data_IF_162091882330
#
_entry.id   IF_162091882330
#
_cell.length_a   1.000
_cell.length_b   1.000
_cell.length_c   1.000
_cell.angle_alpha   90.00
_cell.angle_beta   90.00
_cell.angle_gamma   90.00
#
_symmetry.space_group_name_H-M   'P 1'
#
loop_
_entity.id
_entity.type
_entity.pdbx_description
1 polymer ?
#
# COMPACT_ATOMS: atom_id res chain seq x y z
N UNK A 1 -12.78 -2.60 43.02
CA UNK A 1 -14.16 -1.35 41.92
C UNK A 1 -13.60 -1.46 40.18
N UNK A 2 -13.26 -1.93 38.95
CA UNK A 2 -13.50 -1.53 38.12
C UNK A 2 -15.00 -1.18 37.56
N UNK A 3 -15.03 0.03 37.80
CA UNK A 3 -16.64 0.69 36.85
C UNK A 3 -15.66 2.02 36.07
N UNK A 4 -16.16 1.76 34.93
CA UNK A 4 -17.31 1.85 34.13
C UNK A 4 -16.88 1.27 32.48
N UNK A 5 -17.54 0.17 32.01
CA UNK A 5 -17.66 0.26 30.89
C UNK A 5 -18.28 1.09 29.90
N UNK A 6 -18.00 2.47 29.55
CA UNK A 6 -18.21 3.51 28.81
C UNK A 6 -17.51 2.98 27.69
N UNK A 7 -17.97 2.89 26.72
CA UNK A 7 -17.73 2.50 25.22
C UNK A 7 -16.83 3.62 24.85
N UNK A 8 -15.70 2.72 24.79
CA UNK A 8 -14.06 3.12 24.50
C UNK A 8 -14.02 3.48 22.92
N UNK A 9 -14.71 4.79 22.26
CA UNK A 9 -14.73 5.12 21.16
C UNK A 9 -13.71 4.80 20.15
N UNK A 10 -14.03 4.12 18.94
CA UNK A 10 -13.06 3.77 17.88
C UNK A 10 -13.20 4.78 16.77
N UNK A 11 -12.11 4.95 16.28
CA UNK A 11 -11.64 5.93 14.95
C UNK A 11 -11.14 4.62 14.33
N UNK A 12 -11.75 4.53 12.73
CA UNK A 12 -11.26 4.25 11.41
C UNK A 12 -10.02 4.72 10.76
N UNK A 13 -9.14 4.43 10.60
CA UNK A 13 -8.06 4.69 10.23
C UNK A 13 -8.33 5.37 8.59
N UNK A 14 -8.13 6.01 7.72
CA UNK A 14 -8.39 6.38 6.32
C UNK A 14 -7.35 6.33 5.43
N UNK A 15 -6.37 6.19 6.67
CA UNK A 15 -5.38 5.88 5.65
C UNK A 15 -5.07 4.64 5.26
N UNK A 16 -3.32 4.60 4.29
CA UNK A 16 -3.51 2.43 4.20
C UNK A 16 -3.55 1.24 5.07
N UNK A 17 -3.90 1.52 5.97
CA UNK A 17 -3.91 0.24 7.29
C UNK A 17 -5.41 -0.04 7.41
N UNK A 18 -6.45 0.71 6.93
CA UNK A 18 -7.44 0.59 7.42
C UNK A 18 -8.05 -0.11 8.84
N UNK A 19 -7.07 0.11 9.90
CA UNK A 19 -7.48 -0.45 11.45
C UNK A 19 -8.38 0.57 12.19
N UNK A 20 -9.03 -0.05 13.09
CA UNK A 20 -9.60 0.21 13.83
C UNK A 20 -8.46 0.67 15.16
N UNK A 21 -8.92 2.06 15.77
CA UNK A 21 -8.27 2.61 17.02
C UNK A 21 -8.45 3.21 18.14
N UNK A 22 -8.90 2.51 19.86
CA UNK A 22 -9.60 3.23 20.35
C UNK A 22 -8.96 4.67 20.83
N UNK A 23 -9.79 5.87 20.91
CA UNK A 23 -9.34 6.85 21.08
C UNK A 23 -8.94 7.05 22.33
N UNK A 24 -8.65 6.26 23.30
CA UNK A 24 -7.38 6.30 24.62
C UNK A 24 -6.25 5.81 23.85
N UNK A 25 -6.14 4.82 23.07
CA UNK A 25 -4.85 4.16 22.61
C UNK A 25 -4.35 5.26 21.56
N UNK A 26 -4.66 6.29 21.10
CA UNK A 26 -4.53 7.24 20.13
C UNK A 26 -4.52 9.24 21.10
N UNK A 27 -4.66 8.87 22.26
CA UNK A 27 -4.50 10.06 22.98
C UNK A 27 -5.40 10.79 22.97
N UNK A 28 -6.71 11.10 22.04
CA UNK A 28 -7.40 11.66 21.63
C UNK A 28 -8.68 11.93 22.65
N UNK A 29 -8.76 13.17 23.12
CA UNK A 29 -9.81 13.92 23.50
C UNK A 29 -11.15 13.01 23.18
N UNK A 30 -12.23 13.33 24.20
CA UNK A 30 -13.86 13.20 23.49
C UNK A 30 -13.96 14.58 22.79
N UNK A 31 -13.55 15.45 23.28
CA UNK A 31 -14.07 17.06 22.76
C UNK A 31 -13.62 16.92 21.07
N UNK A 32 -12.44 16.29 21.13
CA UNK A 32 -11.49 16.02 19.74
C UNK A 32 -12.04 14.96 19.27
N UNK A 33 -12.79 14.38 19.59
CA UNK A 33 -13.77 12.97 18.78
C UNK A 33 -14.75 13.69 18.46
N UNK A 34 -15.82 14.09 19.00
CA UNK A 34 -16.73 15.02 18.57
C UNK A 34 -16.32 16.08 17.71
N UNK A 35 -15.47 16.65 17.89
CA UNK A 35 -15.00 17.83 16.53
C UNK A 35 -14.63 17.08 15.41
N UNK A 36 -13.82 15.66 15.04
CA UNK A 36 -13.47 14.98 14.33
C UNK A 36 -14.12 14.48 13.48
N UNK A 37 -15.45 13.63 14.39
CA UNK A 37 -16.46 13.13 13.82
C UNK A 37 -17.82 14.41 13.23
N UNK A 38 -17.77 15.70 13.57
CA UNK A 38 -18.55 16.54 12.74
C UNK A 38 -18.17 16.97 11.56
N UNK A 39 -16.48 16.65 11.64
CA UNK A 39 -16.43 17.05 9.82
C UNK A 39 -15.59 16.02 9.16
N UNK A 40 -16.18 15.14 9.43
CA UNK A 40 -15.88 13.58 8.90
C UNK A 40 -16.54 13.95 7.26
N UNK A 41 -17.36 14.01 7.10
CA UNK A 41 -18.03 14.32 5.53
C UNK A 41 -16.24 15.14 4.80
N UNK A 42 -15.43 15.87 5.80
CA UNK A 42 -14.47 16.27 4.58
C UNK A 42 -13.08 15.96 4.66
N UNK A 43 -13.35 15.56 6.30
CA UNK A 43 -11.40 15.15 6.98
C UNK A 43 -12.06 13.51 7.08
N UNK A 44 -10.52 12.85 6.78
CA UNK A 44 -10.46 11.55 7.64
C UNK A 44 -9.65 11.63 8.43
N UNK A 45 -9.84 11.19 9.62
CA UNK A 45 -8.89 10.81 10.56
C UNK A 45 -7.74 9.55 10.07
N UNK A 46 -6.62 9.86 10.27
CA UNK A 46 -4.97 9.04 9.93
C UNK A 46 -4.64 8.91 11.17
N UNK A 47 -4.12 7.21 11.23
CA UNK A 47 -3.19 7.04 12.12
C UNK A 47 -1.78 7.92 12.28
N UNK A 48 -1.09 7.99 12.98
CA UNK A 48 0.08 8.56 12.63
C UNK A 48 1.65 7.36 12.08
N UNK A 49 1.29 6.12 12.13
CA UNK A 49 2.48 4.92 11.60
C UNK A 49 1.78 5.30 10.27
N UNK A 50 0.96 5.90 9.45
CA UNK A 50 -0.08 6.00 8.14
C UNK A 50 0.52 7.07 7.80
N UNK A 51 0.37 8.43 8.79
CA UNK A 51 1.36 9.55 8.19
C UNK A 51 2.45 9.41 7.65
N UNK A 52 3.63 9.22 8.86
CA UNK A 52 4.81 8.94 8.62
C UNK A 52 4.35 7.93 7.24
N UNK A 53 4.15 6.95 7.14
CA UNK A 53 4.27 6.25 5.09
C UNK A 53 4.06 7.47 4.35
N UNK A 54 3.09 8.23 4.47
CA UNK A 54 2.39 9.09 3.70
C UNK A 54 3.75 10.25 2.89
N UNK A 55 3.94 10.76 4.62
CA UNK A 55 4.91 11.56 4.16
C UNK A 55 6.69 11.29 3.75
N UNK A 56 6.82 9.96 4.30
CA UNK A 56 8.21 9.28 3.40
C UNK A 56 7.67 9.12 1.91
N UNK A 57 6.46 8.87 1.38
CA UNK A 57 5.81 8.46 -0.01
C UNK A 57 6.02 9.82 -0.85
N UNK A 58 5.34 10.83 -0.09
CA UNK A 58 5.40 12.21 -0.81
C UNK A 58 7.30 12.46 -1.21
N UNK A 59 7.72 12.23 -0.33
CA UNK A 59 9.60 12.31 -0.58
C UNK A 59 10.24 11.73 -1.83
N UNK A 60 9.30 10.25 -2.04
CA UNK A 60 9.97 9.49 -2.85
C UNK A 60 8.95 9.84 -4.15
N UNK A 61 9.73 10.53 -4.61
CA UNK A 61 9.61 11.29 -6.29
C UNK A 61 10.99 10.58 -7.12
N UNK A 62 10.23 9.15 -7.85
CA UNK A 62 11.34 8.28 -8.35
C UNK A 62 11.56 9.80 -9.71
N UNK A 63 13.21 9.27 -9.29
CA UNK A 63 13.74 10.30 -10.67
C UNK A 63 13.44 10.19 -12.23
N UNK A 64 13.06 10.92 -13.19
CA UNK A 64 13.33 10.24 -14.59
C UNK A 64 14.14 9.36 -14.75
N UNK A 65 15.06 9.44 -14.09
CA UNK A 65 16.47 8.60 -15.01
C UNK A 65 16.24 7.23 -14.11
N UNK A 66 15.97 6.90 -12.67
CA UNK A 66 15.06 6.31 -12.10
C UNK A 66 14.25 4.97 -12.90
N UNK A 67 13.28 6.19 -13.41
CA UNK A 67 11.95 5.52 -14.06
C UNK A 67 12.92 4.91 -15.62
N UNK A 68 13.70 5.68 -16.12
CA UNK A 68 14.02 4.87 -16.93
C UNK A 68 15.02 3.44 -17.11
N UNK A 69 15.57 4.01 -16.45
CA UNK A 69 16.70 2.52 -15.60
C UNK A 69 15.49 1.05 -15.25
N UNK A 70 14.41 1.58 -14.91
CA UNK A 70 13.43 0.38 -14.36
C UNK A 70 12.99 -0.08 -15.89
N UNK A 71 12.68 1.24 -16.69
CA UNK A 71 12.18 0.52 -18.06
C UNK A 71 12.72 -0.05 -19.01
N UNK A 72 14.15 0.08 -18.86
CA UNK A 72 15.69 -0.21 -19.47
C UNK A 72 15.27 -2.11 -19.21
N UNK A 73 15.44 -2.19 -17.39
CA UNK A 73 15.59 -3.41 -17.44
C UNK A 73 14.20 -4.24 -17.38
N UNK A 74 13.07 -3.99 -17.58
CA UNK A 74 11.94 -4.63 -18.14
C UNK A 74 12.18 -4.60 -19.45
N UNK A 75 12.92 -3.83 -20.34
CA UNK A 75 12.43 -4.55 -21.59
C UNK A 75 13.68 -5.27 -21.75
N UNK A 76 14.95 -5.57 -20.76
CA UNK A 76 15.84 -6.51 -21.43
C UNK A 76 15.21 -7.47 -20.60
N UNK A 77 14.59 -7.80 -19.72
CA UNK A 77 13.76 -8.80 -19.11
C UNK A 77 12.61 -9.16 -20.06
N UNK A 78 11.92 -9.29 -20.79
CA UNK A 78 10.77 -8.97 -21.84
C UNK A 78 11.44 -9.94 -22.92
N UNK A 79 12.85 -9.01 -23.37
CA UNK A 79 13.63 -9.94 -24.09
C UNK A 79 14.14 -11.20 -24.22
N UNK A 80 14.80 -11.69 -22.88
CA UNK A 80 14.85 -12.85 -22.38
C UNK A 80 13.71 -13.68 -22.32
N UNK A 81 12.77 -13.49 -21.96
CA UNK A 81 11.70 -14.51 -21.76
C UNK A 81 11.42 -14.65 -23.19
N UNK A 82 10.94 -13.55 -24.06
CA UNK A 82 10.60 -14.54 -25.35
C UNK A 82 12.02 -14.94 -26.42
N UNK A 83 12.89 -15.16 -26.08
CA UNK A 83 13.85 -16.15 -26.21
C UNK A 83 14.05 -17.45 -25.20
N UNK A 84 13.35 -17.57 -24.79
CA UNK A 84 12.95 -18.90 -23.80
C UNK A 84 12.16 -19.63 -24.54
N UNK A 85 11.02 -18.43 -24.95
CA UNK A 85 9.71 -19.32 -25.51
C UNK A 85 9.51 -19.92 -26.88
N UNK A 86 10.86 -18.78 -27.34
CA UNK A 86 11.08 -19.13 -28.90
C UNK A 86 11.70 -20.41 -28.70
N UNK A 87 12.98 -20.77 -27.90
CA UNK A 87 13.85 -22.23 -27.62
C UNK A 87 12.80 -23.51 -27.38
N UNK A 88 12.02 -22.76 -26.63
CA UNK A 88 10.67 -24.12 -26.27
C UNK A 88 10.02 -24.27 -27.70
N UNK A 89 9.57 -24.05 -27.82
CA UNK A 89 9.00 -24.14 -29.40
C UNK A 89 9.86 -24.65 -30.16
N UNK A 90 10.74 -24.12 -30.76
CA UNK A 90 11.66 -25.06 -31.46
C UNK A 90 11.74 -26.47 -30.72
N UNK A 91 12.65 -26.61 -29.73
CA UNK A 91 12.54 -27.77 -28.68
C UNK A 91 11.58 -28.75 -29.22
N UNK A 92 10.03 -28.88 -28.90
CA UNK A 92 8.93 -29.47 -29.23
C UNK A 92 8.83 -29.08 -30.34
N UNK A 93 8.78 -28.64 -31.70
CA UNK A 93 8.60 -28.78 -33.20
C UNK A 93 9.59 -30.33 -33.23
N UNK A 94 11.27 -30.31 -32.63
CA UNK A 94 12.43 -30.85 -33.03
C UNK A 94 11.70 -32.59 -32.32
N UNK A 95 11.04 -32.36 -30.88
CA UNK A 95 10.30 -33.71 -30.00
C UNK A 95 9.62 -34.38 -30.84
N UNK A 96 8.71 -33.30 -31.50
CA UNK A 96 7.14 -33.79 -32.46
C UNK A 96 7.88 -34.60 -33.44
N UNK A 97 9.14 -34.47 -34.61
CA UNK A 97 9.44 -34.98 -35.64
C UNK A 97 10.34 -36.20 -34.98
N UNK A 98 10.55 -36.78 -33.37
CA UNK A 98 11.43 -37.81 -33.16
C UNK A 98 10.27 -38.91 -33.03
N UNK A 99 9.11 -38.59 -31.98
CA UNK A 99 7.83 -39.56 -31.92
C UNK A 99 7.07 -39.12 -33.40
#
# INVERSE_FOLDING_TARGET
DKSVLGTDLKFLCGGICKKFFHMSCVNVSANDFEMIKSVSKYVQWICTGCKDRLEKMRNHVISADDYFNIHDMVGKLIGLVKSVMDDNVHINKKLNTIL
#
